data_IF_671998988160
#
_entry.id   IF_671998988160
#
_cell.length_a   1.000
_cell.length_b   1.000
_cell.length_c   1.000
_cell.angle_alpha   90.00
_cell.angle_beta   90.00
_cell.angle_gamma   90.00
#
_symmetry.space_group_name_H-M   'P 1'
#
loop_
_entity.id
_entity.type
_entity.pdbx_description
1 polymer ?
#
# COMPACT_ATOMS: atom_id res chain seq x y z
N UNK A 1 3.25 1.07 26.19
CA UNK A 1 2.60 2.10 25.25
C UNK A 1 3.39 3.39 25.55
N UNK A 2 2.90 4.02 26.93
CA UNK A 2 3.24 5.26 27.65
C UNK A 2 4.75 5.33 27.69
N UNK A 3 5.47 4.36 28.05
CA UNK A 3 6.66 4.55 28.19
C UNK A 3 7.44 4.68 26.66
N UNK A 4 6.52 4.15 25.59
CA UNK A 4 6.98 5.00 24.12
C UNK A 4 7.03 6.32 24.05
N UNK A 5 5.85 7.13 24.21
CA UNK A 5 5.06 8.13 23.90
C UNK A 5 5.87 8.84 25.32
N UNK A 6 6.04 8.71 26.44
CA UNK A 6 6.71 9.40 27.19
C UNK A 6 8.08 9.87 26.47
N UNK A 7 8.54 8.59 26.47
CA UNK A 7 10.23 8.91 25.66
C UNK A 7 10.30 9.41 24.71
N UNK A 8 9.26 9.54 23.40
CA UNK A 8 9.46 10.30 21.93
C UNK A 8 9.08 11.40 22.08
N UNK A 9 8.15 11.44 23.31
CA UNK A 9 8.11 13.47 23.87
C UNK A 9 9.05 14.39 24.31
N UNK A 10 9.96 13.21 25.25
CA UNK A 10 11.58 13.75 25.53
C UNK A 10 12.06 14.82 24.68
N UNK A 11 11.88 14.30 23.26
CA UNK A 11 12.43 14.54 22.34
C UNK A 11 12.40 16.19 21.88
N UNK A 12 10.90 16.41 21.57
CA UNK A 12 10.58 17.63 21.52
C UNK A 12 10.70 18.56 22.72
N UNK A 13 10.59 17.80 23.97
CA UNK A 13 10.89 18.88 25.13
C UNK A 13 12.48 19.31 25.36
N UNK A 14 13.35 18.47 24.74
CA UNK A 14 14.87 19.20 24.84
C UNK A 14 14.79 20.48 24.43
N UNK A 15 16.16 20.78 25.04
CA UNK A 15 16.50 22.47 25.62
C UNK A 15 16.86 22.95 23.55
N UNK A 16 17.90 22.19 23.24
CA UNK A 16 18.54 22.32 21.68
C UNK A 16 17.16 22.14 21.10
N UNK A 17 16.15 21.09 20.70
CA UNK A 17 14.82 21.06 20.12
C UNK A 17 14.12 22.40 20.17
N UNK A 18 13.89 22.96 20.84
CA UNK A 18 13.24 24.34 21.42
C UNK A 18 13.77 25.28 20.89
N UNK A 19 15.11 25.28 20.49
CA UNK A 19 16.05 26.35 20.22
C UNK A 19 16.33 26.29 18.89
N UNK A 20 16.05 25.09 18.04
CA UNK A 20 16.48 25.29 16.36
C UNK A 20 15.14 25.39 16.21
N UNK A 21 14.27 24.77 16.64
CA UNK A 21 12.70 25.08 16.43
C UNK A 21 11.78 26.54 16.10
N UNK A 22 13.02 27.56 16.88
CA UNK A 22 12.37 28.65 16.61
C UNK A 22 12.94 29.52 15.53
N UNK A 23 13.79 28.73 14.66
CA UNK A 23 15.11 29.53 13.96
C UNK A 23 15.86 28.74 13.20
N UNK A 24 15.09 29.39 11.91
CA UNK A 24 15.46 28.50 10.22
C UNK A 24 17.20 28.98 10.42
N UNK A 25 17.54 29.72 10.63
CA UNK A 25 19.35 30.25 10.69
C UNK A 25 19.79 29.65 11.87
N UNK A 26 20.51 28.59 11.53
CA UNK A 26 21.53 28.08 12.61
C UNK A 26 22.31 29.22 12.94
N UNK A 27 22.28 28.69 14.45
CA UNK A 27 22.81 29.77 15.49
C UNK A 27 23.68 28.90 16.64
N UNK A 28 25.20 28.72 16.12
CA UNK A 28 25.97 28.30 17.17
C UNK A 28 27.01 28.41 17.33
N UNK A 29 27.33 28.75 18.85
CA UNK A 29 28.42 29.47 18.91
C UNK A 29 29.75 28.33 19.31
N UNK A 30 29.58 27.53 19.85
CA UNK A 30 30.20 25.95 19.39
C UNK A 30 30.21 24.85 18.82
N UNK A 31 30.60 24.00 18.04
CA UNK A 31 30.16 22.67 17.36
C UNK A 31 29.36 22.11 18.25
N UNK A 32 29.37 21.85 19.49
CA UNK A 32 28.41 20.86 19.89
C UNK A 32 27.21 21.44 20.09
N UNK A 33 26.79 22.60 19.64
CA UNK A 33 25.37 23.06 20.18
C UNK A 33 24.69 22.26 18.72
N UNK A 34 25.28 22.00 17.17
CA UNK A 34 24.73 21.94 15.93
C UNK A 34 24.46 20.42 16.38
N UNK A 35 23.46 19.72 16.98
CA UNK A 35 22.78 18.59 17.47
C UNK A 35 21.46 18.55 16.69
N UNK A 36 20.68 19.43 16.74
CA UNK A 36 19.30 19.53 16.17
C UNK A 36 18.71 20.87 15.50
N UNK A 37 18.82 20.67 14.33
CA UNK A 37 18.34 21.63 12.91
C UNK A 37 16.86 21.87 12.68
N UNK A 38 16.60 23.17 12.54
CA UNK A 38 14.99 23.38 11.98
C UNK A 38 14.29 22.38 11.41
N UNK A 39 15.25 21.50 10.35
CA UNK A 39 14.44 20.47 9.19
C UNK A 39 13.88 20.07 9.90
N UNK A 40 14.39 19.03 10.59
CA UNK A 40 14.42 17.79 12.17
C UNK A 40 13.20 18.31 12.69
N UNK A 41 13.13 19.53 13.51
CA UNK A 41 12.09 19.92 14.34
C UNK A 41 10.98 19.76 13.51
N UNK A 42 10.75 20.18 12.39
CA UNK A 42 9.42 20.33 11.74
C UNK A 42 9.18 19.40 11.15
N UNK A 43 9.55 17.80 10.67
CA UNK A 43 9.69 16.56 10.51
C UNK A 43 9.38 16.27 11.61
N UNK A 44 10.00 15.92 12.69
CA UNK A 44 9.97 15.18 14.04
C UNK A 44 8.15 15.96 14.46
N UNK A 45 7.88 17.11 14.74
CA UNK A 45 6.82 17.45 14.85
C UNK A 45 5.36 16.84 14.02
N UNK A 46 5.72 16.77 12.58
CA UNK A 46 4.40 16.19 12.14
C UNK A 46 4.50 14.19 12.53
N UNK A 47 5.95 13.79 12.30
CA UNK A 47 5.97 11.97 12.63
C UNK A 47 5.38 11.87 13.93
N UNK A 48 5.75 12.87 14.88
CA UNK A 48 5.34 12.58 16.42
C UNK A 48 3.68 12.35 16.72
N UNK A 49 2.97 13.39 15.98
CA UNK A 49 1.94 13.33 16.14
C UNK A 49 1.38 12.38 15.08
N UNK A 50 1.83 11.70 14.15
CA UNK A 50 1.52 10.31 13.21
C UNK A 50 1.48 9.35 14.09
N UNK A 51 2.60 8.99 14.70
CA UNK A 51 2.83 8.21 15.46
C UNK A 51 2.12 7.72 16.36
N UNK A 52 1.84 9.30 17.89
CA UNK A 52 1.08 8.88 18.45
C UNK A 52 -0.87 8.21 18.27
N UNK A 53 -0.99 9.27 16.85
CA UNK A 53 -2.77 8.49 16.52
C UNK A 53 -2.71 7.17 15.92
N UNK A 54 -1.53 6.78 15.15
CA UNK A 54 -1.60 5.05 14.81
C UNK A 54 -1.33 4.63 16.23
N UNK A 55 -0.94 4.58 17.21
CA UNK A 55 -0.97 4.25 18.33
C UNK A 55 -2.25 4.03 19.21
N UNK A 56 -2.72 5.15 18.77
CA UNK A 56 -4.29 5.55 19.52
C UNK A 56 -5.33 4.51 19.20
N UNK A 57 -5.42 4.40 17.72
CA UNK A 57 -6.12 3.67 16.83
C UNK A 57 -5.41 1.67 17.04
N UNK A 58 -4.50 1.68 17.40
CA UNK A 58 -3.87 0.47 17.42
C UNK A 58 -4.52 -0.26 18.81
N UNK A 59 -4.89 0.16 19.87
CA UNK A 59 -5.33 0.01 21.21
C UNK A 59 -6.39 0.01 21.11
N UNK A 60 -7.69 1.21 20.65
CA UNK A 60 -8.71 1.00 20.34
C UNK A 60 -9.51 -0.17 19.27
N UNK A 61 -8.24 -0.72 17.81
CA UNK A 61 -8.88 -1.62 16.76
C UNK A 61 -8.24 -2.60 17.90
N UNK A 62 -7.67 -2.94 18.95
CA UNK A 62 -7.45 -4.45 19.22
C UNK A 62 -8.10 -4.47 20.66
N UNK A 63 -8.90 -3.68 20.76
CA UNK A 63 -10.07 -4.55 22.07
C UNK A 63 -11.00 -4.89 21.51
N UNK A 64 -11.45 -4.73 19.94
CA UNK A 64 -12.33 -6.04 19.63
C UNK A 64 -11.63 -6.96 19.07
N UNK A 65 -10.35 -7.19 18.64
CA UNK A 65 -9.71 -8.54 18.22
C UNK A 65 -8.56 -9.15 19.37
N UNK A 66 -9.03 -9.12 20.94
CA UNK A 66 -8.20 -9.67 21.72
C UNK A 66 -8.98 -10.83 21.96
N UNK A 67 -10.12 -11.27 21.30
CA UNK A 67 -10.13 -13.02 21.25
C UNK A 67 -9.42 -13.40 20.34
N UNK A 68 -8.79 -13.09 19.21
CA UNK A 68 -7.76 -14.26 18.82
C UNK A 68 -6.03 -13.37 18.50
N UNK A 69 -5.30 -14.63 18.96
CA UNK A 69 -4.19 -14.26 18.55
C UNK A 69 -3.06 -13.95 19.01
N UNK A 70 -2.98 -14.01 20.30
CA UNK A 70 -1.15 -13.94 21.15
C UNK A 70 -0.40 -14.39 20.32
N UNK A 71 0.20 -13.71 19.44
CA UNK A 71 1.66 -14.22 19.23
C UNK A 71 2.64 -13.53 18.25
N UNK A 72 3.23 -12.26 18.69
CA UNK A 72 4.60 -11.84 17.42
C UNK A 72 4.75 -10.78 17.51
N UNK A 73 5.11 -9.88 17.98
CA UNK A 73 6.64 -8.78 17.48
C UNK A 73 6.00 -8.26 16.22
N UNK A 74 5.85 -6.62 16.93
CA UNK A 74 6.83 -5.69 15.79
C UNK A 74 6.78 -5.50 14.54
N UNK A 75 6.09 -5.92 13.94
CA UNK A 75 5.99 -5.81 12.24
C UNK A 75 4.70 -5.40 11.71
N UNK A 76 3.82 -5.00 12.45
CA UNK A 76 2.30 -5.15 11.58
C UNK A 76 1.97 -3.87 11.74
N UNK A 77 2.62 -2.35 11.65
CA UNK A 77 2.17 -1.62 11.46
C UNK A 77 2.11 -1.05 9.76
N UNK A 78 3.48 -1.46 9.36
CA UNK A 78 3.17 -1.69 7.82
C UNK A 78 2.36 -2.84 7.40
N UNK A 79 2.35 -3.64 7.52
CA UNK A 79 1.12 -4.68 7.06
C UNK A 79 -0.28 -4.10 7.08
N UNK A 80 -0.76 -3.50 8.03
CA UNK A 80 -2.10 -2.84 7.48
C UNK A 80 -2.34 -1.69 6.08
N UNK A 81 -1.78 -0.90 6.20
CA UNK A 81 -1.37 -0.40 4.90
C UNK A 81 -1.14 -1.22 3.42
N UNK A 82 -0.26 -1.98 3.97
CA UNK A 82 0.23 -3.26 2.90
C UNK A 82 -1.33 -4.24 2.91
N UNK A 83 -1.78 -4.26 3.54
CA UNK A 83 -3.08 -5.30 3.97
C UNK A 83 -3.82 -4.81 2.58
N UNK A 84 -4.23 -3.86 2.84
CA UNK A 84 -5.33 -2.74 2.09
C UNK A 84 -4.95 -2.52 0.44
N UNK A 85 -3.59 -2.47 0.43
CA UNK A 85 -3.13 -2.65 -0.97
C UNK A 85 -2.94 -3.66 -1.59
N UNK A 86 -2.57 -5.06 -0.85
CA UNK A 86 -2.75 -6.45 -1.09
C UNK A 86 -4.18 -6.82 -1.40
N UNK A 87 -4.95 -6.46 -0.68
CA UNK A 87 -6.15 -7.21 -0.96
C UNK A 87 -6.85 -6.07 -2.30
N UNK A 88 -6.64 -4.94 -2.77
CA UNK A 88 -6.74 -4.20 -3.91
C UNK A 88 -6.02 -4.86 -5.18
N UNK A 89 -4.52 -4.90 -4.81
CA UNK A 89 -3.91 -5.98 -6.04
C UNK A 89 -4.93 -7.58 -5.94
N UNK A 90 -5.26 -8.06 -5.23
CA UNK A 90 -6.10 -9.50 -5.48
C UNK A 90 -7.10 -8.83 -5.99
N UNK A 91 -7.76 -8.23 -6.15
CA UNK A 91 -9.33 -7.85 -6.39
C UNK A 91 -9.27 -7.61 -8.14
N UNK A 92 -8.20 -6.93 -8.36
CA UNK A 92 -7.67 -6.14 -9.45
C UNK A 92 -7.14 -7.39 -10.58
N UNK A 93 -6.36 -8.63 -10.22
CA UNK A 93 -5.86 -9.49 -10.59
C UNK A 93 -7.20 -10.67 -10.80
N UNK A 94 -7.88 -10.75 -10.02
CA UNK A 94 -9.22 -11.52 -10.32
C UNK A 94 -10.47 -11.23 -11.22
N UNK A 95 -10.07 -9.73 -11.60
CA UNK A 95 -10.96 -9.10 -12.07
C UNK A 95 -10.27 -8.86 -13.63
N UNK A 96 -9.06 -9.16 -13.72
CA UNK A 96 -7.61 -9.34 -14.90
C UNK A 96 -8.08 -10.78 -15.42
N UNK A 97 -8.25 -11.58 -14.41
CA UNK A 97 -8.16 -12.94 -14.87
C UNK A 97 -9.74 -13.61 -15.46
N UNK A 98 -10.81 -12.61 -14.93
CA UNK A 98 -12.53 -13.03 -15.44
C UNK A 98 -11.85 -12.15 -16.71
N UNK A 99 -11.66 -11.32 -16.83
CA UNK A 99 -11.59 -10.49 -18.43
C UNK A 99 -10.68 -11.17 -19.46
N UNK A 100 -10.05 -11.83 -19.21
CA UNK A 100 -9.30 -12.87 -19.99
C UNK A 100 -9.55 -14.43 -20.36
N UNK A 101 -10.52 -14.67 -19.16
CA UNK A 101 -11.38 -15.53 -19.76
C UNK A 101 -12.39 -15.14 -20.28
N UNK A 102 -13.01 -14.16 -20.52
CA UNK A 102 -13.81 -13.83 -21.71
C UNK A 102 -13.09 -13.40 -22.70
N UNK A 103 -12.32 -12.88 -22.49
CA UNK A 103 -11.54 -13.02 -24.30
C UNK A 103 -11.46 -14.13 -24.91
N UNK A 104 -10.51 -15.12 -24.30
CA UNK A 104 -10.29 -16.21 -24.59
C UNK A 104 -11.45 -16.95 -25.08
N UNK A 105 -12.47 -16.82 -24.24
CA UNK A 105 -14.39 -17.87 -24.68
C UNK A 105 -14.70 -17.17 -26.25
N UNK A 106 -14.43 -15.46 -26.32
CA UNK A 106 -14.87 -15.18 -27.85
C UNK A 106 -14.26 -15.49 -28.43
N UNK A 107 -12.57 -15.55 -28.78
CA UNK A 107 -11.28 -15.65 -29.44
C UNK A 107 -11.75 -17.43 -29.79
N UNK A 108 -12.29 -18.11 -29.36
CA UNK A 108 -12.89 -19.67 -29.20
C UNK A 108 -13.93 -19.90 -29.68
N UNK A 109 -14.78 -18.93 -29.91
CA UNK A 109 -16.22 -18.78 -30.79
C UNK A 109 -15.73 -17.58 -31.91
N UNK A 110 -15.08 -17.09 -32.39
CA UNK A 110 -14.69 -16.42 -33.28
C UNK A 110 -14.12 -17.68 -34.32
N UNK A 111 -13.08 -18.34 -33.77
CA UNK A 111 -12.08 -19.44 -34.32
C UNK A 111 -13.31 -20.68 -34.42
N UNK A 112 -14.34 -20.92 -34.17
CA UNK A 112 -15.15 -21.96 -34.06
C UNK A 112 -16.14 -21.34 -35.85
N UNK A 113 -16.13 -20.18 -35.52
CA UNK A 113 -17.30 -19.93 -36.50
C UNK A 113 -16.50 -19.78 -38.05
N UNK A 114 -14.97 -19.15 -37.65
CA UNK A 114 -14.13 -18.98 -38.95
C UNK A 114 -14.47 -20.43 -39.47
N UNK A 115 -13.76 -21.52 -38.56
CA UNK A 115 -13.85 -22.73 -39.12
C UNK A 115 -14.80 -23.20 -39.60
N UNK A 116 -16.22 -22.95 -39.36
CA UNK A 116 -17.06 -23.56 -39.50
C UNK A 116 -17.57 -22.53 -41.21
N UNK A 117 -17.28 -21.20 -41.62
CA UNK A 117 -17.41 -21.03 -42.46
C UNK A 117 -16.04 -21.10 -43.97
N UNK A 118 -14.97 -21.68 -43.43
CA UNK A 118 -13.98 -22.50 -44.63
C UNK A 118 -14.17 -23.83 -44.47
N UNK A 119 -15.18 -24.59 -44.16
CA UNK A 119 -15.44 -25.90 -44.38
C UNK A 119 -16.63 -25.78 -45.52
N UNK A 120 -17.97 -25.18 -45.13
CA UNK A 120 -18.58 -24.28 -45.95
C UNK A 120 -18.23 -24.23 -47.45
N UNK A 121 -17.47 -23.39 -47.40
CA UNK A 121 -16.68 -22.65 -48.63
C UNK A 121 -15.84 -24.02 -49.54
N UNK A 122 -14.86 -24.48 -48.54
CA UNK A 122 -14.69 -25.58 -49.42
C UNK A 122 -15.30 -26.74 -49.98
N UNK A 123 -16.22 -26.85 -48.91
CA UNK A 123 -17.62 -27.98 -49.74
C UNK A 123 -18.09 -27.65 -51.40
N UNK A 124 -18.36 -26.09 -51.18
CA UNK A 124 -19.41 -25.27 -52.04
C UNK A 124 -18.20 -24.98 -53.68
N UNK A 125 -16.64 -24.99 -53.33
CA UNK A 125 -15.76 -25.15 -54.31
C UNK A 125 -15.26 -26.17 -54.58
N UNK A 126 -15.83 -27.50 -53.79
CA UNK A 126 -15.34 -28.90 -54.63
C UNK A 126 -16.76 -29.13 -54.78
N UNK A 127 -17.72 -29.07 -55.19
CA UNK A 127 -19.30 -29.50 -55.73
C UNK A 127 -18.94 -29.28 -57.02
N UNK A 128 -18.70 -30.21 -58.08
CA UNK A 128 -18.79 -29.91 -59.39
C UNK A 128 -19.76 -29.64 -59.97
N UNK A 129 -19.86 -28.39 -61.18
CA UNK A 129 -21.13 -27.93 -61.56
C UNK A 129 -21.44 -28.94 -62.34
N UNK A 130 -22.54 -29.73 -61.81
CA UNK A 130 -22.88 -31.09 -63.16
C UNK A 130 -23.92 -30.13 -64.04
N UNK A 131 -23.51 -29.33 -64.94
CA UNK A 131 -24.75 -29.56 -66.22
C UNK A 131 -25.23 -30.04 -66.58
#
# INVERSE_FOLDING_TARGET
METFVSKLSEVSRHELYNKAAKHPQLRAKVPAEVLIDYEFCRLFKVLESVLIQTLVVKEESGAEEAGRAGTGTGEETGVREGGAALEQYKALIRQQDARLQELVAQLDDMLQQNHALQVTYTILTRRPFKY
#
